data_IF_188573621163
#
_entry.id   IF_188573621163
#
_cell.length_a   1.000
_cell.length_b   1.000
_cell.length_c   1.000
_cell.angle_alpha   90.00
_cell.angle_beta   90.00
_cell.angle_gamma   90.00
#
_symmetry.space_group_name_H-M   'P 1'
#
loop_
_entity.id
_entity.type
_entity.pdbx_description
1 polymer ?
#
# COMPACT_ATOMS: atom_id res chain seq x y z
N UNK A 1 29.10 11.31 3.50
CA UNK A 1 28.81 10.25 3.70
C UNK A 1 27.03 10.70 2.80
N UNK A 2 26.51 10.17 2.27
CA UNK A 2 24.98 10.60 2.06
C UNK A 2 24.01 9.66 3.38
N UNK A 3 23.63 10.71 3.64
CA UNK A 3 22.49 10.30 4.71
C UNK A 3 21.30 9.29 4.07
N UNK A 4 21.15 8.41 3.80
CA UNK A 4 20.05 7.05 3.19
C UNK A 4 18.92 7.49 4.51
N UNK A 5 17.81 9.08 3.95
CA UNK A 5 16.82 9.52 4.66
C UNK A 5 15.69 8.23 4.42
N UNK A 6 15.98 7.19 4.39
CA UNK A 6 14.60 6.84 4.34
C UNK A 6 13.60 6.87 5.79
N UNK A 7 12.29 6.80 5.07
CA UNK A 7 11.14 7.46 6.32
C UNK A 7 10.48 6.03 6.21
N UNK A 8 9.84 6.31 7.51
CA UNK A 8 9.27 5.13 8.66
C UNK A 8 7.95 4.86 8.46
N UNK A 9 7.01 3.93 8.87
CA UNK A 9 5.91 4.44 8.89
C UNK A 9 5.49 3.26 9.53
N UNK A 10 5.16 3.50 10.92
CA UNK A 10 4.59 2.21 11.92
C UNK A 10 3.11 1.79 11.47
N UNK A 11 2.64 0.71 11.24
CA UNK A 11 1.67 0.18 11.14
C UNK A 11 0.73 -0.22 12.25
N UNK A 12 -0.14 0.20 12.94
CA UNK A 12 -1.14 -0.32 13.57
C UNK A 12 -2.51 -0.69 13.10
N UNK A 13 -2.21 -2.14 13.68
CA UNK A 13 -3.22 -2.98 13.63
C UNK A 13 -3.15 -3.89 12.63
N UNK A 14 -3.50 -5.00 12.31
CA UNK A 14 -3.15 -6.10 11.70
C UNK A 14 -4.17 -6.79 10.25
N UNK A 15 -5.21 -6.27 10.68
CA UNK A 15 -6.26 -6.53 10.04
C UNK A 15 -6.03 -5.40 8.43
N UNK A 16 -6.09 -6.11 7.10
CA UNK A 16 -6.12 -5.89 6.24
C UNK A 16 -7.01 -4.82 5.27
N UNK A 17 -7.96 -4.71 5.99
CA UNK A 17 -9.23 -3.59 5.80
C UNK A 17 -9.13 -2.85 6.66
N UNK A 18 -8.57 -2.48 7.87
CA UNK A 18 -8.91 -1.86 9.33
C UNK A 18 -7.53 -1.38 10.04
N UNK A 19 -6.70 -0.42 9.32
CA UNK A 19 -5.19 -0.20 10.37
C UNK A 19 -4.97 1.53 10.13
N UNK A 20 -4.21 1.53 10.73
CA UNK A 20 -3.47 2.67 10.34
C UNK A 20 -1.90 2.69 10.38
N UNK A 21 -1.07 3.63 9.48
CA UNK A 21 0.28 3.92 9.48
C UNK A 21 0.16 5.08 10.38
N UNK A 22 1.20 5.22 11.13
CA UNK A 22 2.04 6.56 11.73
C UNK A 22 3.56 6.52 11.54
N UNK A 23 3.96 7.67 11.49
CA UNK A 23 5.38 8.31 11.65
C UNK A 23 6.07 8.00 12.80
N UNK A 24 7.01 8.22 13.46
CA UNK A 24 7.97 7.92 14.51
C UNK A 24 7.73 8.78 15.27
N UNK A 25 7.40 9.86 14.93
CA UNK A 25 6.83 11.48 15.69
C UNK A 25 5.10 11.34 16.51
N UNK A 26 4.74 9.68 16.17
CA UNK A 26 3.29 9.64 16.25
C UNK A 26 2.21 10.35 15.46
N UNK A 27 2.58 11.16 14.78
CA UNK A 27 1.60 11.90 13.34
C UNK A 27 0.75 10.23 12.43
N UNK A 28 -0.66 10.15 12.82
CA UNK A 28 -1.15 9.72 11.28
C UNK A 28 -0.65 9.80 10.14
N UNK A 29 -0.19 9.35 8.88
CA UNK A 29 0.20 9.70 7.78
C UNK A 29 -1.18 8.90 6.83
N UNK A 30 -1.61 7.37 7.33
CA UNK A 30 -2.39 7.07 6.54
C UNK A 30 -3.41 6.23 7.47
N UNK A 31 -4.96 5.91 7.33
CA UNK A 31 -5.89 5.47 7.41
C UNK A 31 -6.58 4.85 6.61
N UNK A 32 -6.89 3.14 6.84
CA UNK A 32 -7.51 2.21 6.05
C UNK A 32 -8.65 1.64 6.74
N UNK A 33 -9.52 1.80 6.14
CA UNK A 33 -11.03 1.43 6.52
C UNK A 33 -12.30 1.31 5.34
N UNK A 34 -13.00 0.86 6.30
CA UNK A 34 -14.11 0.40 5.88
C UNK A 34 -15.38 1.73 5.80
N UNK A 35 -16.10 2.18 4.27
CA UNK A 35 -16.20 3.78 4.11
C UNK A 35 -18.06 3.26 4.53
N UNK A 36 -18.08 2.04 3.26
CA UNK A 36 -19.64 2.07 3.49
C UNK A 36 -19.84 0.30 2.83
N UNK A 37 -20.95 -0.60 3.01
CA UNK A 37 -21.43 -1.26 2.72
C UNK A 37 -22.64 -2.06 2.11
N UNK A 38 -22.24 -1.37 0.93
CA UNK A 38 -24.11 -1.64 0.01
C UNK A 38 -24.04 -1.99 -0.96
N UNK A 39 -24.24 -3.19 -1.64
CA UNK A 39 -24.12 -4.34 -1.56
C UNK A 39 -22.61 -4.66 -0.64
N UNK A 40 -21.70 -4.57 -1.56
CA UNK A 40 -20.22 -4.76 -1.13
C UNK A 40 -19.63 -3.67 -0.46
N UNK A 41 -18.35 -4.21 -0.10
CA UNK A 41 -17.45 -3.64 0.73
C UNK A 41 -16.77 -2.38 -0.01
N UNK A 42 -16.88 -1.35 0.24
CA UNK A 42 -15.76 0.23 -0.25
C UNK A 42 -14.71 0.56 0.75
N UNK A 43 -13.59 0.09 0.88
CA UNK A 43 -12.34 0.50 1.49
C UNK A 43 -11.84 1.91 1.27
N UNK A 44 -11.77 2.77 2.08
CA UNK A 44 -10.86 3.89 1.72
C UNK A 44 -9.56 3.59 2.33
N UNK A 45 -8.32 4.19 1.77
CA UNK A 45 -6.98 4.33 2.00
C UNK A 45 -6.92 5.95 1.89
N UNK A 46 -6.78 6.63 3.20
CA UNK A 46 -6.81 8.49 3.20
C UNK A 46 -5.14 8.38 3.90
N UNK A 47 -4.67 9.68 3.35
CA UNK A 47 -3.42 10.09 3.65
C UNK A 47 -3.73 11.07 4.42
N UNK A 48 -3.33 11.62 5.66
CA UNK A 48 -3.92 12.16 6.64
C UNK A 48 -3.45 14.07 5.97
N UNK A 49 -4.12 14.65 5.93
CA UNK A 49 -3.62 16.05 5.64
C UNK A 49 -2.51 17.01 6.66
N UNK A 50 -2.57 16.67 7.69
CA UNK A 50 -1.49 16.85 8.91
C UNK A 50 -0.29 16.33 8.40
N UNK A 51 0.11 14.92 7.90
CA UNK A 51 0.73 14.50 7.86
C UNK A 51 1.67 15.14 6.05
N UNK A 52 0.58 15.27 5.62
CA UNK A 52 1.48 14.65 3.86
C UNK A 52 1.57 16.69 4.13
N UNK A 53 1.45 17.89 4.87
CA UNK A 53 1.79 19.51 5.13
C UNK A 53 3.07 19.13 5.19
N UNK A 54 3.71 18.16 6.20
CA UNK A 54 5.00 18.22 6.43
C UNK A 54 6.09 17.55 5.52
N UNK A 55 5.40 16.94 4.02
CA UNK A 55 5.70 16.19 3.10
C UNK A 55 6.08 17.00 1.83
N UNK A 56 6.82 17.62 1.40
CA UNK A 56 6.06 18.63 0.24
C UNK A 56 6.32 17.66 -1.18
N UNK A 57 7.33 16.63 -1.02
CA UNK A 57 7.36 16.21 -2.34
C UNK A 57 6.63 14.54 -2.13
N UNK A 58 5.36 14.83 -1.51
CA UNK A 58 4.52 13.61 -1.76
C UNK A 58 3.16 14.58 -2.81
N UNK A 59 3.15 13.75 -3.96
CA UNK A 59 2.22 14.00 -4.63
C UNK A 59 1.06 12.66 -4.92
N UNK A 60 0.47 13.13 -5.90
CA UNK A 60 -0.71 12.05 -6.10
C UNK A 60 -2.24 12.25 -5.56
N UNK A 61 -3.39 11.25 -5.51
CA UNK A 61 -4.22 11.77 -4.63
C UNK A 61 -3.79 11.43 -2.86
N UNK A 62 -4.63 12.03 -2.47
CA UNK A 62 -5.09 11.95 -0.92
C UNK A 62 -5.58 10.68 -0.42
N UNK A 63 -6.88 9.94 -1.26
CA UNK A 63 -7.61 9.18 -1.16
C UNK A 63 -6.87 8.09 -2.51
N UNK A 64 -7.51 6.55 -1.73
CA UNK A 64 -7.66 5.18 -2.81
C UNK A 64 -8.70 4.42 -1.93
N UNK A 65 -9.71 4.40 -2.82
CA UNK A 65 -11.25 3.36 -3.13
C UNK A 65 -11.08 2.24 -3.40
N UNK A 66 -11.12 0.91 -2.97
CA UNK A 66 -11.27 -0.19 -3.02
C UNK A 66 -13.10 -0.66 -2.90
N UNK A 67 -13.02 -0.69 -4.33
CA UNK A 67 -14.69 -1.31 -4.63
C UNK A 67 -14.64 -3.05 -4.76
N UNK A 68 -15.01 -3.52 -3.60
CA UNK A 68 -15.06 -4.76 -3.78
C UNK A 68 -15.93 -5.59 -4.48
N UNK A 69 -15.86 -6.55 -4.88
CA UNK A 69 -16.81 -7.72 -5.59
C UNK A 69 -17.74 -8.17 -4.90
N UNK A 70 -18.95 -9.04 -4.96
CA UNK A 70 -19.44 -10.05 -4.10
C UNK A 70 -18.40 -11.22 -3.09
N UNK A 71 -18.69 -11.43 -1.93
CA UNK A 71 -17.82 -12.15 -1.18
C UNK A 71 -16.88 -11.63 -1.01
N UNK A 72 -16.33 -10.57 -0.96
CA UNK A 72 -15.09 -9.91 -0.93
C UNK A 72 -14.16 -10.51 -2.24
N UNK A 73 -14.53 -10.15 -3.18
CA UNK A 73 -13.76 -10.82 -4.66
C UNK A 73 -13.16 -9.73 -5.04
N UNK A 74 -12.27 -9.53 -6.19
CA UNK A 74 -11.62 -8.87 -6.88
C UNK A 74 -12.25 -7.61 -6.98
N UNK A 75 -12.99 -6.35 -6.80
CA UNK A 75 -13.25 -5.68 -7.74
C UNK A 75 -12.24 -4.62 -8.78
N UNK A 76 -12.40 -3.10 -8.24
CA UNK A 76 -11.83 -2.13 -8.63
C UNK A 76 -11.41 -1.02 -7.78
N UNK A 77 -9.83 -0.26 -7.97
CA UNK A 77 -9.60 0.64 -7.35
C UNK A 77 -9.56 1.90 -7.58
N UNK A 78 -10.16 2.98 -7.72
CA UNK A 78 -10.53 4.50 -7.56
C UNK A 78 -9.38 5.76 -6.60
N UNK A 79 -8.51 6.52 -7.60
CA UNK A 79 -7.72 7.40 -6.84
C UNK A 79 -8.61 8.68 -6.84
N UNK A 80 -8.96 9.07 -5.55
CA UNK A 80 -9.20 10.79 -5.17
C UNK A 80 -10.99 10.32 -6.36
N UNK A 81 -10.70 11.83 -6.38
CA UNK A 81 -12.38 12.31 -6.95
C UNK A 81 -12.14 11.69 -9.22
N UNK A 82 -10.85 10.75 -9.27
CA UNK A 82 -11.25 10.27 -10.15
C UNK A 82 -12.39 9.43 -10.64
N UNK A 83 -12.50 9.06 -12.16
CA UNK A 83 -13.74 8.16 -12.93
C UNK A 83 -12.99 6.71 -13.54
N UNK A 84 -11.42 7.27 -13.45
CA UNK A 84 -10.98 5.58 -14.00
C UNK A 84 -10.65 4.45 -13.00
N UNK A 85 -11.80 3.64 -13.10
CA UNK A 85 -11.69 2.74 -12.85
C UNK A 85 -11.07 1.61 -13.38
N UNK A 86 -9.46 1.13 -11.98
CA UNK A 86 -8.78 0.07 -12.14
C UNK A 86 -8.91 -1.04 -11.71
N UNK A 87 -8.99 -1.92 -12.33
CA UNK A 87 -9.44 -3.35 -11.75
C UNK A 87 -8.35 -4.07 -10.99
N UNK A 88 -8.72 -4.40 -9.79
CA UNK A 88 -7.68 -5.21 -9.05
C UNK A 88 -6.84 -6.05 -9.53
N UNK A 89 -7.16 -7.15 -10.28
CA UNK A 89 -5.88 -7.73 -10.90
C UNK A 89 -5.21 -6.79 -11.30
N UNK A 90 -5.13 -5.39 -11.92
CA UNK A 90 -3.68 -5.37 -12.87
C UNK A 90 -2.95 -4.87 -11.40
N UNK A 91 -3.13 -4.79 -10.49
CA UNK A 91 -2.47 -4.35 -8.67
C UNK A 91 -1.55 -5.97 -8.55
N UNK A 92 -2.45 -7.11 -9.01
CA UNK A 92 -1.92 -8.58 -8.49
C UNK A 92 -1.52 -9.02 -10.04
N UNK A 93 -0.84 -8.49 -10.48
CA UNK A 93 -0.66 -9.29 -11.75
C UNK A 93 0.76 -9.98 -11.76
N UNK A 94 0.67 -12.02 -11.56
CA UNK A 94 1.47 -12.71 -11.13
C UNK A 94 3.17 -12.21 -12.56
N UNK A 95 4.20 -12.13 -11.64
CA UNK A 95 5.02 -12.19 -12.64
C UNK A 95 5.51 -13.11 -13.79
N UNK A 96 6.42 -12.87 -14.66
CA UNK A 96 6.80 -13.66 -15.97
C UNK A 96 7.26 -14.87 -15.76
N UNK A 97 7.41 -15.15 -14.35
CA UNK A 97 8.22 -16.57 -14.32
C UNK A 97 7.22 -17.51 -13.54
N UNK A 98 6.92 -18.84 -13.96
CA UNK A 98 6.25 -19.78 -12.95
C UNK A 98 6.99 -19.91 -11.74
N UNK A 99 5.73 -19.73 -10.75
CA UNK A 99 6.34 -20.05 -9.16
C UNK A 99 6.96 -18.74 -8.78
N UNK A 100 6.92 -17.61 -9.03
CA UNK A 100 7.55 -16.06 -8.60
C UNK A 100 6.21 -15.98 -7.67
N UNK A 101 6.72 -15.02 -6.83
CA UNK A 101 5.35 -14.68 -5.99
C UNK A 101 5.85 -13.36 -5.90
N UNK A 102 5.88 -12.79 -7.36
CA UNK A 102 6.25 -11.54 -7.41
C UNK A 102 4.71 -10.91 -7.54
N UNK A 103 4.47 -9.80 -7.66
CA UNK A 103 3.36 -9.16 -8.03
C UNK A 103 3.29 -7.72 -8.37
N UNK A 104 3.02 -7.69 -10.16
CA UNK A 104 3.64 -6.30 -11.07
C UNK A 104 2.53 -5.62 -10.90
N UNK A 105 2.41 -4.27 -10.83
CA UNK A 105 1.34 -3.16 -10.95
C UNK A 105 2.37 -1.97 -11.74
N UNK A 106 1.36 -0.92 -12.23
CA UNK A 106 1.57 0.13 -12.83
C UNK A 106 1.78 1.87 -12.03
N UNK A 107 2.29 2.33 -11.81
CA UNK A 107 1.79 3.70 -11.17
C UNK A 107 1.77 4.74 -12.53
N UNK A 108 0.78 5.61 -11.78
CA UNK A 108 0.39 6.62 -12.56
C UNK A 108 1.11 7.12 -13.71
N UNK A 109 2.79 7.47 -13.37
CA UNK A 109 3.87 7.64 -14.03
C UNK A 109 4.09 6.79 -15.10
N UNK A 110 3.91 5.77 -15.27
CA UNK A 110 3.75 4.85 -16.71
C UNK A 110 4.53 3.58 -16.25
N UNK A 111 5.20 3.83 -15.41
CA UNK A 111 6.18 2.98 -14.87
C UNK A 111 5.98 1.78 -14.49
N UNK A 112 6.25 0.47 -14.91
CA UNK A 112 6.19 -0.41 -14.06
C UNK A 112 6.92 -1.02 -12.75
N UNK A 113 6.46 -1.83 -11.58
CA UNK A 113 6.59 -1.42 -10.36
C UNK A 113 6.33 -2.97 -9.80
N UNK A 114 7.00 -3.81 -8.98
CA UNK A 114 6.35 -4.79 -8.47
C UNK A 114 6.64 -5.12 -6.82
N UNK A 115 5.78 -5.79 -6.12
CA UNK A 115 5.82 -6.51 -4.67
C UNK A 115 6.74 -7.97 -4.96
N UNK A 116 7.59 -8.11 -4.66
CA UNK A 116 7.94 -9.35 -4.26
C UNK A 116 7.83 -9.95 -3.01
N UNK A 117 6.95 -10.79 -3.17
CA UNK A 117 6.48 -11.41 -1.68
C UNK A 117 7.65 -12.64 -1.01
N UNK A 118 8.23 -12.00 0.24
CA UNK A 118 9.06 -13.11 1.09
C UNK A 118 8.55 -13.81 1.19
N UNK A 119 7.80 -13.66 2.07
CA UNK A 119 6.57 -14.26 3.44
C UNK A 119 5.39 -13.69 3.47
N UNK A 120 4.52 -14.30 4.44
CA UNK A 120 3.21 -13.70 5.00
C UNK A 120 3.97 -12.23 5.59
N UNK A 121 4.67 -12.21 6.00
CA UNK A 121 5.75 -11.25 7.03
C UNK A 121 6.71 -10.10 6.48
N UNK A 122 7.18 -10.57 4.95
CA UNK A 122 7.63 -9.25 4.56
C UNK A 122 7.32 -9.21 3.10
N UNK A 123 7.49 -8.05 2.49
CA UNK A 123 6.97 -7.94 0.86
C UNK A 123 8.32 -6.56 1.03
N UNK A 124 8.62 -6.36 -0.40
CA UNK A 124 9.42 -5.54 -1.11
C UNK A 124 9.11 -4.80 -2.32
N UNK A 125 8.97 -3.55 -2.07
CA UNK A 125 8.44 -3.00 -3.46
C UNK A 125 9.99 -2.96 -4.46
N UNK A 126 10.12 -2.66 -5.53
CA UNK A 126 11.14 -2.53 -6.61
C UNK A 126 10.57 -1.87 -7.87
N UNK A 127 11.43 -0.71 -8.34
CA UNK A 127 11.71 -0.21 -9.11
C UNK A 127 12.64 -0.87 -9.99
N UNK A 128 12.45 -2.28 -11.06
CA UNK A 128 13.65 -2.78 -11.65
C UNK A 128 14.29 -3.50 -10.70
N UNK A 129 15.89 -2.71 -9.99
CA UNK A 129 16.70 -3.41 -9.29
C UNK A 129 16.62 -2.86 -8.18
N UNK A 130 15.59 -1.93 -7.75
CA UNK A 130 15.97 -1.16 -6.82
C UNK A 130 14.94 -1.36 -5.75
N UNK A 131 15.21 -1.40 -4.49
CA UNK A 131 13.96 -1.23 -3.56
C UNK A 131 13.73 -0.06 -2.87
N UNK A 132 12.39 -0.07 -3.65
CA UNK A 132 12.07 1.76 -3.01
C UNK A 132 10.93 1.96 -1.52
N UNK A 133 10.98 0.73 -1.39
CA UNK A 133 9.59 0.24 -0.14
C UNK A 133 10.08 -1.04 0.21
N UNK A 134 9.71 -1.00 1.65
CA UNK A 134 9.70 -2.59 2.73
C UNK A 134 8.81 -2.59 3.62
N UNK A 135 8.03 -3.23 3.72
CA UNK A 135 7.02 -4.01 4.61
C UNK A 135 7.22 -5.33 5.15
N UNK A 136 7.57 -5.08 6.53
CA UNK A 136 7.75 -6.64 7.70
C UNK A 136 6.80 -6.29 8.78
N UNK A 137 6.63 -7.34 9.03
CA UNK A 137 5.74 -7.45 10.08
C UNK A 137 6.76 -7.76 11.33
N UNK A 138 6.78 -6.40 12.39
CA UNK A 138 7.52 -6.43 13.66
C UNK A 138 7.99 -7.58 14.57
N UNK A 139 8.26 -7.58 15.64
CA UNK A 139 8.80 -8.64 16.73
C UNK A 139 7.39 -8.49 17.63
N UNK A 140 6.76 -9.53 18.15
CA UNK A 140 5.71 -9.25 19.37
C UNK A 140 6.07 -8.28 20.15
N UNK A 141 6.81 -8.00 20.63
CA UNK A 141 7.38 -7.59 22.00
C UNK A 141 7.62 -5.87 21.31
N UNK A 142 7.10 -5.19 19.80
CA UNK A 142 7.41 -4.08 19.34
C UNK A 142 5.45 -3.71 19.67
N UNK A 143 5.22 -2.25 20.24
CA UNK A 143 3.37 -1.84 19.97
C UNK A 143 3.00 -1.88 18.82
N UNK A 144 3.72 -1.86 17.48
CA UNK A 144 3.51 -1.64 16.30
C UNK A 144 3.28 -2.84 15.60
N UNK A 145 2.37 -3.46 14.66
CA UNK A 145 2.35 -4.32 14.15
C UNK A 145 2.97 -4.86 13.00
N UNK A 146 4.03 -3.89 12.43
CA UNK A 146 4.23 -3.83 10.97
C UNK A 146 5.10 -2.06 11.12
N UNK A 147 6.12 -2.60 9.89
CA UNK A 147 7.10 -1.28 9.24
C UNK A 147 7.35 -1.10 8.25
N UNK A 148 6.60 -0.27 7.37
CA UNK A 148 6.97 0.56 6.54
C UNK A 148 7.99 1.14 6.17
N UNK A 149 9.39 0.80 5.39
CA UNK A 149 10.46 1.43 5.20
C UNK A 149 10.32 2.43 3.93
N UNK A 150 10.50 3.27 3.36
CA UNK A 150 10.10 4.01 2.48
C UNK A 150 11.43 5.13 1.79
N UNK A 151 12.07 4.32 0.52
CA UNK A 151 13.29 5.28 -0.07
C UNK A 151 12.15 6.72 -0.02
N UNK A 152 13.04 7.57 -0.35
CA UNK A 152 12.79 9.27 -0.66
C UNK A 152 12.43 9.29 -1.96
N UNK A 153 12.56 8.60 -3.40
CA UNK A 153 12.02 8.29 -4.86
C UNK A 153 10.52 7.60 -4.21
N UNK A 154 10.27 7.16 -3.33
CA UNK A 154 8.69 6.87 -3.21
C UNK A 154 7.71 7.66 -2.94
N UNK A 155 8.34 8.35 -2.01
CA UNK A 155 7.23 8.96 -1.63
C UNK A 155 6.47 10.21 -2.71
N UNK A 156 6.62 10.74 -4.02
CA UNK A 156 5.94 11.12 -4.75
C UNK A 156 4.82 10.10 -5.28
N UNK A 157 4.92 8.82 -5.01
CA UNK A 157 3.57 7.86 -4.90
C UNK A 157 3.52 6.89 -3.98
N UNK A 158 3.56 7.54 -2.65
CA UNK A 158 3.08 6.97 -1.43
C UNK A 158 1.64 6.36 -1.41
N UNK A 159 0.53 7.11 -2.01
CA UNK A 159 -0.38 6.90 -2.13
C UNK A 159 -0.59 5.34 -2.97
N UNK A 160 -0.01 5.37 -4.10
CA UNK A 160 -0.06 4.42 -4.80
C UNK A 160 0.63 2.82 -4.52
N UNK A 161 1.59 3.04 -3.75
CA UNK A 161 2.61 2.13 -2.60
C UNK A 161 1.55 1.57 -1.62
N UNK A 162 0.94 2.35 -0.86
CA UNK A 162 -0.04 1.88 -0.06
C UNK A 162 -0.76 1.13 -0.82
N UNK A 163 -1.28 1.78 -1.41
CA UNK A 163 -2.87 1.32 -2.56
C UNK A 163 -2.65 -0.27 -3.08
N UNK A 164 -1.28 -0.67 -3.72
CA UNK A 164 -0.40 -1.94 -3.78
C UNK A 164 -0.34 -2.31 -2.61
N UNK A 165 0.05 -2.32 -1.63
CA UNK A 165 0.69 -2.72 -0.29
C UNK A 165 -0.27 -3.57 0.07
N UNK A 166 -1.47 -2.62 0.47
CA UNK A 166 -2.93 -2.90 1.04
C UNK A 166 -3.49 -4.01 0.33
N UNK A 167 -3.86 -3.71 -0.96
CA UNK A 167 -4.40 -5.19 -1.92
C UNK A 167 -3.43 -6.37 -1.67
N UNK A 168 -2.43 -6.28 -1.82
CA UNK A 168 -1.63 -7.59 -1.69
C UNK A 168 -2.07 -7.89 -0.64
N UNK A 169 -1.41 -7.17 0.83
CA UNK A 169 -2.31 -8.55 2.24
C UNK A 169 -3.61 -8.90 1.91
N UNK A 170 -4.68 -7.75 1.52
CA UNK A 170 -6.08 -8.42 1.25
C UNK A 170 -6.24 -9.59 0.50
N UNK A 171 -5.31 -9.55 -0.45
CA UNK A 171 -5.22 -10.90 -1.84
C UNK A 171 -5.08 -11.96 -0.73
N UNK A 172 -3.81 -11.48 0.16
CA UNK A 172 -3.49 -13.11 1.34
C UNK A 172 -3.98 -13.03 2.18
N UNK A 173 -5.31 -12.47 2.88
CA UNK A 173 -6.04 -12.65 3.59
C UNK A 173 -7.43 -13.25 3.23
N UNK A 174 -7.81 -12.93 2.21
CA UNK A 174 -8.68 -13.64 1.03
C UNK A 174 -8.77 -15.17 0.07
N UNK A 175 -7.33 -15.21 0.02
CA UNK A 175 -6.89 -16.11 -1.04
C UNK A 175 -7.07 -16.03 -2.34
N UNK A 176 -6.36 -14.68 -2.69
CA UNK A 176 -6.80 -14.26 -4.08
C UNK A 176 -5.53 -14.72 -4.93
#
# INVERSE_FOLDING_TARGET
>A
MAQNNSYILRQFGDDPMKHSYQDPEGNTAFTIGMVVRDPNIILRLSRELSWSQQHPSVMGPDNSYFYLGAENAPGYIVYGNGTLHIPMPFFLRPGKKENTTSRYFRMQNGRDYKWKVYSAHRMECMDGRTTIATWEVTEPSQEHFARLTLQPASLPFITEILTSLTLNRISQAHGW
#
